data_IF_648841823432
#
_entry.id   IF_648841823432
#
_cell.length_a   1.000
_cell.length_b   1.000
_cell.length_c   1.000
_cell.angle_alpha   90.00
_cell.angle_beta   90.00
_cell.angle_gamma   90.00
#
_symmetry.space_group_name_H-M   'P 1'
#
loop_
_entity.id
_entity.type
_entity.pdbx_description
1 polymer ?
2 non-polymer ?
3 non-polymer ?
4 water ?
#
# COMPACT_ATOMS: atom_id res chain seq x y z
N UNK A 1 -13.14 11.77 -0.82
CA UNK A 1 -11.75 11.23 -0.81
C UNK A 1 -11.56 10.29 -2.00
N UNK A 2 -10.43 10.40 -2.67
CA UNK A 2 -10.15 9.55 -3.81
C UNK A 2 -8.67 9.28 -3.94
N UNK A 3 -8.33 8.21 -4.63
CA UNK A 3 -6.97 7.85 -4.99
C UNK A 3 -6.87 7.45 -6.45
N UNK A 4 -5.66 7.37 -6.97
CA UNK A 4 -5.43 6.69 -8.24
C UNK A 4 -4.12 5.94 -8.20
N UNK A 5 -3.95 5.06 -9.19
CA UNK A 5 -2.76 4.24 -9.33
C UNK A 5 -2.11 4.59 -10.65
N UNK A 6 -0.86 5.01 -10.61
CA UNK A 6 -0.11 5.40 -11.79
C UNK A 6 -0.87 6.46 -12.61
N UNK A 7 -1.65 7.30 -11.94
CA UNK A 7 -2.37 8.37 -12.62
C UNK A 7 -3.59 7.93 -13.39
N UNK A 8 -4.16 6.79 -13.04
CA UNK A 8 -5.33 6.25 -13.70
C UNK A 8 -6.64 6.80 -13.20
N UNK A 9 -7.72 6.04 -13.35
CA UNK A 9 -9.04 6.44 -12.91
C UNK A 9 -9.09 6.62 -11.39
N UNK A 10 -10.00 7.48 -10.95
CA UNK A 10 -10.16 7.74 -9.54
C UNK A 10 -10.85 6.58 -8.83
N UNK A 11 -10.46 6.35 -7.58
CA UNK A 11 -10.89 5.21 -6.79
C UNK A 11 -11.40 5.71 -5.45
N UNK A 12 -12.64 5.42 -5.11
CA UNK A 12 -13.23 5.86 -3.86
C UNK A 12 -13.42 4.76 -2.84
N UNK A 13 -13.23 3.52 -3.26
CA UNK A 13 -13.34 2.35 -2.39
C UNK A 13 -13.01 1.13 -3.21
N UNK A 14 -12.85 -0.01 -2.55
CA UNK A 14 -12.73 -1.28 -3.24
C UNK A 14 -11.30 -1.69 -3.50
N UNK A 15 -11.17 -2.67 -4.36
CA UNK A 15 -9.93 -3.39 -4.61
C UNK A 15 -9.29 -2.96 -5.90
N UNK A 16 -8.01 -2.63 -5.86
CA UNK A 16 -7.28 -2.19 -7.03
C UNK A 16 -5.93 -2.90 -7.05
N UNK A 17 -5.51 -3.38 -8.21
CA UNK A 17 -4.17 -3.90 -8.40
C UNK A 17 -3.15 -2.79 -8.61
N UNK A 18 -1.97 -2.98 -8.06
CA UNK A 18 -0.87 -2.04 -8.17
C UNK A 18 0.34 -2.81 -8.66
N UNK A 19 0.82 -2.45 -9.84
CA UNK A 19 1.90 -3.19 -10.50
C UNK A 19 3.23 -2.51 -10.21
N UNK A 20 4.17 -3.30 -9.67
CA UNK A 20 5.44 -2.75 -9.24
C UNK A 20 6.63 -3.38 -9.98
N UNK A 21 7.74 -2.66 -9.98
CA UNK A 21 8.96 -3.08 -10.65
C UNK A 21 10.01 -3.40 -9.59
N UNK A 22 10.56 -4.60 -9.65
CA UNK A 22 11.45 -5.10 -8.61
C UNK A 22 12.80 -5.45 -9.19
N UNK A 23 13.81 -5.34 -8.34
CA UNK A 23 15.16 -5.73 -8.70
C UNK A 23 15.10 -7.17 -9.22
N UNK A 24 15.57 -7.42 -10.45
CA UNK A 24 15.38 -8.77 -11.00
C UNK A 24 16.25 -9.87 -10.39
N UNK A 25 17.35 -9.49 -9.76
CA UNK A 25 18.26 -10.46 -9.14
C UNK A 25 18.65 -9.89 -7.79
N UNK A 26 18.48 -10.69 -6.76
CA UNK A 26 18.93 -10.31 -5.42
C UNK A 26 19.77 -11.42 -4.82
N UNK A 27 20.68 -11.04 -3.94
CA UNK A 27 21.58 -11.98 -3.27
C UNK A 27 20.96 -12.51 -1.97
N UNK A 28 21.40 -13.69 -1.51
CA UNK A 28 20.97 -14.10 -0.17
C UNK A 28 21.33 -13.01 0.83
N UNK A 29 20.42 -12.75 1.76
CA UNK A 29 20.63 -11.69 2.72
C UNK A 29 20.10 -10.33 2.29
N UNK A 30 19.69 -10.20 1.02
CA UNK A 30 19.15 -8.93 0.52
C UNK A 30 17.63 -8.93 0.59
N UNK A 31 17.04 -7.78 0.85
CA UNK A 31 15.57 -7.63 0.87
C UNK A 31 15.10 -6.96 -0.41
N UNK A 32 13.84 -7.21 -0.76
CA UNK A 32 13.17 -6.43 -1.79
C UNK A 32 12.54 -5.20 -1.17
N UNK A 33 12.64 -4.06 -1.84
CA UNK A 33 12.04 -2.83 -1.36
C UNK A 33 11.02 -2.33 -2.37
N UNK A 34 9.75 -2.32 -1.97
CA UNK A 34 8.65 -1.91 -2.83
C UNK A 34 8.19 -0.52 -2.40
N UNK A 35 8.49 0.49 -3.21
CA UNK A 35 8.13 1.87 -2.87
C UNK A 35 6.79 2.23 -3.52
N UNK A 36 5.71 2.04 -2.75
CA UNK A 36 4.36 2.26 -3.27
C UNK A 36 4.02 3.74 -3.43
N UNK A 37 4.82 4.62 -2.86
CA UNK A 37 4.63 6.06 -3.06
C UNK A 37 4.80 6.41 -4.54
N UNK A 38 5.50 5.58 -5.31
CA UNK A 38 5.70 5.85 -6.73
C UNK A 38 4.46 5.53 -7.55
N UNK A 39 3.46 4.91 -6.93
CA UNK A 39 2.32 4.35 -7.65
C UNK A 39 0.97 4.86 -7.15
N UNK A 40 0.76 4.91 -5.84
CA UNK A 40 -0.54 5.25 -5.27
C UNK A 40 -0.52 6.68 -4.75
N UNK A 41 -1.46 7.50 -5.20
CA UNK A 41 -1.65 8.84 -4.67
C UNK A 41 -3.11 9.06 -4.30
N UNK A 42 -3.35 9.87 -3.27
CA UNK A 42 -4.70 10.16 -2.82
C UNK A 42 -4.87 11.66 -2.53
N UNK A 43 -6.12 12.10 -2.46
CA UNK A 43 -6.43 13.51 -2.24
C UNK A 43 -7.81 13.66 -1.62
N UNK A 44 -8.00 14.86 -1.10
CA UNK A 44 -9.28 15.29 -0.56
C UNK A 44 -10.07 15.95 -1.71
N UNK A 45 -11.34 15.58 -1.83
CA UNK A 45 -12.12 15.98 -3.01
C UNK A 45 -12.68 17.40 -2.93
N UNK A 46 -12.55 18.05 -1.79
CA UNK A 46 -12.93 19.47 -1.67
C UNK A 46 -11.72 20.38 -1.76
N UNK A 47 -10.57 19.93 -1.25
CA UNK A 47 -9.43 20.79 -1.07
C UNK A 47 -9.53 21.67 0.17
N UNK A 48 -8.45 22.37 0.49
CA UNK A 48 -8.42 23.32 1.58
C UNK A 48 -8.59 22.67 2.96
N UNK A 49 -8.35 21.36 3.06
CA UNK A 49 -8.53 20.66 4.32
C UNK A 49 -9.95 20.81 4.84
N UNK A 50 -10.90 20.99 3.94
CA UNK A 50 -12.30 20.97 4.27
C UNK A 50 -12.78 19.52 4.35
N UNK A 51 -13.37 19.13 5.47
CA UNK A 51 -13.74 17.74 5.71
C UNK A 51 -12.54 16.83 5.53
N UNK A 52 -11.52 17.05 6.36
CA UNK A 52 -10.26 16.35 6.26
C UNK A 52 -10.44 14.85 6.38
N UNK A 53 -9.72 14.14 5.52
CA UNK A 53 -9.74 12.67 5.46
C UNK A 53 -8.69 12.07 6.37
N UNK A 54 -9.05 10.98 7.03
CA UNK A 54 -8.19 10.29 7.98
C UNK A 54 -8.00 8.86 7.50
N UNK A 55 -6.76 8.52 7.17
CA UNK A 55 -6.43 7.27 6.48
C UNK A 55 -5.47 6.42 7.31
N UNK A 56 -5.77 5.14 7.47
CA UNK A 56 -4.82 4.23 8.11
C UNK A 56 -4.85 2.89 7.41
N UNK A 57 -3.81 2.10 7.64
CA UNK A 57 -3.81 0.72 7.17
C UNK A 57 -4.29 -0.22 8.27
N UNK A 58 -4.76 -1.40 7.87
CA UNK A 58 -5.62 -2.21 8.69
C UNK A 58 -4.97 -3.55 9.03
N UNK A 59 -5.08 -3.93 10.31
CA UNK A 59 -4.70 -5.22 10.81
C UNK A 59 -5.27 -6.32 9.88
N UNK A 60 -4.45 -7.31 9.55
CA UNK A 60 -4.85 -8.36 8.63
C UNK A 60 -4.26 -8.21 7.25
N UNK A 61 -3.74 -7.03 6.91
CA UNK A 61 -2.95 -6.85 5.69
C UNK A 61 -1.82 -7.87 5.75
N UNK A 62 -1.58 -8.57 4.65
CA UNK A 62 -0.76 -9.77 4.70
C UNK A 62 -0.06 -10.06 3.38
N UNK A 63 0.93 -10.94 3.42
CA UNK A 63 1.49 -11.51 2.21
C UNK A 63 0.45 -12.36 1.51
N UNK A 64 0.62 -12.52 0.20
CA UNK A 64 -0.11 -13.53 -0.53
C UNK A 64 0.18 -14.88 0.10
N UNK A 65 -0.76 -15.82 -0.02
CA UNK A 65 -0.60 -17.14 0.54
C UNK A 65 0.68 -17.83 0.12
N UNK A 66 1.04 -17.72 -1.15
CA UNK A 66 2.25 -18.36 -1.65
C UNK A 66 3.52 -17.84 -0.97
N UNK A 67 3.44 -16.63 -0.43
CA UNK A 67 4.59 -15.98 0.21
C UNK A 67 4.44 -15.88 1.72
N UNK A 68 3.57 -16.71 2.30
CA UNK A 68 3.28 -16.63 3.73
C UNK A 68 4.51 -16.82 4.62
N UNK A 69 5.53 -17.53 4.14
CA UNK A 69 6.74 -17.73 4.94
C UNK A 69 7.66 -16.53 4.94
N UNK A 70 7.42 -15.57 4.05
CA UNK A 70 8.32 -14.44 3.94
C UNK A 70 8.17 -13.53 5.16
N UNK A 71 9.19 -12.73 5.42
CA UNK A 71 9.16 -11.77 6.51
C UNK A 71 9.07 -10.39 5.90
N UNK A 72 8.50 -9.44 6.63
CA UNK A 72 8.34 -8.12 6.10
C UNK A 72 8.23 -7.00 7.11
N UNK A 73 8.53 -5.80 6.65
CA UNK A 73 8.24 -4.57 7.39
C UNK A 73 7.52 -3.64 6.46
N UNK A 74 6.56 -2.90 7.00
CA UNK A 74 5.77 -1.95 6.22
C UNK A 74 5.97 -0.55 6.80
N UNK A 75 6.46 0.36 5.96
CA UNK A 75 6.57 1.76 6.32
C UNK A 75 5.28 2.49 5.93
N UNK A 76 4.69 3.20 6.89
CA UNK A 76 3.51 4.03 6.68
C UNK A 76 3.65 5.32 7.46
N UNK A 77 3.67 6.43 6.75
CA UNK A 77 3.56 7.74 7.37
C UNK A 77 4.49 7.93 8.56
N UNK A 78 5.76 7.74 8.31
CA UNK A 78 6.86 7.99 9.26
C UNK A 78 7.04 6.91 10.33
N UNK A 79 6.33 5.80 10.25
CA UNK A 79 6.46 4.71 11.22
C UNK A 79 6.60 3.40 10.48
N UNK A 80 7.36 2.46 11.04
CA UNK A 80 7.54 1.14 10.42
C UNK A 80 6.93 0.07 11.30
N UNK A 81 6.18 -0.85 10.68
CA UNK A 81 5.44 -1.91 11.35
C UNK A 81 5.90 -3.27 10.82
N UNK A 82 5.89 -4.29 11.66
CA UNK A 82 6.11 -5.64 11.11
C UNK A 82 4.93 -6.04 10.23
N UNK A 83 5.20 -6.87 9.23
CA UNK A 83 4.21 -7.25 8.23
C UNK A 83 4.22 -8.77 8.16
N UNK A 84 3.05 -9.41 8.21
CA UNK A 84 1.67 -8.90 8.15
C UNK A 84 1.31 -8.02 9.32
N UNK A 85 0.39 -7.09 9.08
CA UNK A 85 -0.02 -6.17 10.13
C UNK A 85 -0.84 -6.89 11.18
N UNK A 86 -0.38 -6.82 12.43
CA UNK A 86 -1.15 -7.36 13.54
C UNK A 86 -1.84 -6.26 14.35
N UNK A 87 -1.64 -5.00 13.94
CA UNK A 87 -2.36 -3.86 14.50
C UNK A 87 -2.75 -2.95 13.33
N UNK A 88 -3.66 -2.01 13.57
CA UNK A 88 -3.84 -0.92 12.63
C UNK A 88 -2.63 -0.01 12.71
N UNK A 89 -2.40 0.83 11.70
CA UNK A 89 -1.34 1.80 11.75
C UNK A 89 -1.82 3.17 12.25
N UNK A 90 -0.87 4.08 12.38
CA UNK A 90 -1.17 5.48 12.62
C UNK A 90 -2.02 6.04 11.50
N UNK A 91 -2.63 7.19 11.79
CA UNK A 91 -3.51 7.90 10.86
C UNK A 91 -2.75 9.01 10.12
N UNK A 92 -2.91 9.04 8.80
CA UNK A 92 -2.45 10.08 7.91
C UNK A 92 -3.65 10.98 7.56
N UNK A 93 -3.49 12.28 7.75
CA UNK A 93 -4.55 13.22 7.41
C UNK A 93 -4.31 13.79 6.02
N UNK A 94 -5.35 13.80 5.20
CA UNK A 94 -5.30 14.26 3.81
C UNK A 94 -6.35 15.34 3.59
N UNK A 95 -5.91 16.50 3.10
CA UNK A 95 -6.80 17.63 2.91
C UNK A 95 -6.59 18.46 1.67
N UNK A 96 -5.47 18.29 0.98
CA UNK A 96 -5.20 19.03 -0.24
C UNK A 96 -5.86 18.33 -1.43
N UNK A 97 -6.30 19.11 -2.41
CA UNK A 97 -6.84 18.52 -3.63
C UNK A 97 -5.73 17.98 -4.54
N UNK A 98 -4.52 18.51 -4.42
CA UNK A 98 -3.39 18.00 -5.19
C UNK A 98 -3.04 16.58 -4.68
N UNK A 99 -2.92 15.59 -5.58
CA UNK A 99 -2.64 14.23 -5.12
C UNK A 99 -1.35 14.11 -4.30
N UNK A 100 -1.44 13.38 -3.20
CA UNK A 100 -0.33 13.12 -2.28
C UNK A 100 0.10 11.66 -2.54
N UNK A 101 1.35 11.44 -2.96
CA UNK A 101 1.84 10.06 -2.99
C UNK A 101 1.73 9.43 -1.60
N UNK A 102 1.19 8.22 -1.49
CA UNK A 102 1.05 7.62 -0.18
C UNK A 102 2.42 7.27 0.38
N UNK A 103 2.65 7.61 1.66
CA UNK A 103 3.95 7.38 2.28
C UNK A 103 4.02 5.93 2.75
N UNK A 104 4.24 5.03 1.79
CA UNK A 104 4.01 3.60 1.95
C UNK A 104 5.07 2.81 1.23
N UNK A 105 5.79 1.97 1.97
CA UNK A 105 6.82 1.10 1.39
C UNK A 105 6.77 -0.25 2.07
N UNK A 106 7.11 -1.28 1.33
CA UNK A 106 7.14 -2.64 1.87
C UNK A 106 8.52 -3.23 1.69
N UNK A 107 9.12 -3.75 2.77
CA UNK A 107 10.42 -4.39 2.76
C UNK A 107 10.19 -5.87 2.95
N UNK A 108 10.74 -6.68 2.06
CA UNK A 108 10.43 -8.11 2.02
C UNK A 108 11.68 -8.98 2.07
N UNK A 109 11.70 -9.89 3.04
CA UNK A 109 12.77 -10.88 3.16
C UNK A 109 12.23 -12.22 2.67
N UNK A 110 12.75 -12.70 1.53
CA UNK A 110 12.34 -14.03 1.08
C UNK A 110 12.85 -15.09 2.06
N UNK A 111 12.04 -16.11 2.28
CA UNK A 111 12.42 -17.25 3.11
C UNK A 111 12.15 -18.53 2.31
N UNK A 116 16.43 -19.97 -6.44
CA UNK A 116 15.32 -20.09 -7.37
C UNK A 116 14.56 -18.78 -7.54
N UNK A 117 13.31 -18.91 -7.95
CA UNK A 117 12.44 -17.75 -8.11
C UNK A 117 11.92 -17.27 -6.76
N UNK A 118 12.18 -16.00 -6.48
CA UNK A 118 11.71 -15.31 -5.26
C UNK A 118 10.29 -14.74 -5.44
N UNK A 119 10.06 -14.18 -6.63
CA UNK A 119 8.77 -13.60 -7.00
C UNK A 119 8.57 -13.89 -8.47
N UNK A 120 7.38 -14.36 -8.83
CA UNK A 120 7.05 -14.63 -10.23
C UNK A 120 6.41 -13.40 -10.84
N UNK A 121 6.75 -13.08 -12.08
CA UNK A 121 6.03 -12.04 -12.77
C UNK A 121 4.53 -12.31 -12.75
N UNK A 122 3.75 -11.30 -12.40
CA UNK A 122 2.31 -11.40 -12.43
C UNK A 122 1.67 -11.93 -11.16
N UNK A 123 2.46 -12.40 -10.20
CA UNK A 123 1.84 -12.96 -9.00
C UNK A 123 1.61 -11.85 -7.95
N UNK A 124 0.54 -12.03 -7.19
CA UNK A 124 0.26 -11.15 -6.07
C UNK A 124 1.31 -11.37 -5.00
N UNK A 125 1.87 -10.29 -4.50
CA UNK A 125 2.89 -10.30 -3.46
C UNK A 125 2.27 -10.07 -2.08
N UNK A 126 1.36 -9.10 -2.00
CA UNK A 126 0.82 -8.69 -0.71
C UNK A 126 -0.51 -7.99 -0.94
N UNK A 127 -1.34 -7.98 0.09
CA UNK A 127 -2.65 -7.34 0.07
C UNK A 127 -2.68 -6.36 1.24
N UNK A 128 -2.81 -5.08 0.93
CA UNK A 128 -2.75 -4.02 1.92
C UNK A 128 -4.13 -3.38 2.02
N UNK A 129 -4.73 -3.44 3.20
CA UNK A 129 -6.06 -2.91 3.43
C UNK A 129 -5.95 -1.52 4.05
N UNK A 130 -6.78 -0.61 3.58
CA UNK A 130 -6.73 0.81 3.97
C UNK A 130 -8.11 1.28 4.31
N UNK A 131 -8.23 2.06 5.37
CA UNK A 131 -9.50 2.59 5.86
C UNK A 131 -9.47 4.10 5.80
N UNK A 132 -10.57 4.68 5.35
CA UNK A 132 -10.76 6.13 5.28
C UNK A 132 -12.00 6.50 6.07
N UNK A 133 -11.89 7.55 6.90
CA UNK A 133 -13.06 8.21 7.45
C UNK A 133 -12.73 9.70 7.48
N UNK A 134 -13.70 10.54 7.16
CA UNK A 134 -13.46 11.98 7.13
C UNK A 134 -13.90 12.60 8.46
N UNK A 135 -14.31 13.87 8.43
CA UNK A 135 -14.45 14.67 9.64
C UNK A 135 -15.89 15.08 9.92
N UNK A 136 -16.63 15.42 8.88
CA UNK A 136 -17.98 15.96 9.02
C UNK A 136 -19.03 14.87 8.87
N UNK A 137 -20.14 15.02 9.58
CA UNK A 137 -21.21 14.05 9.53
C UNK A 137 -20.74 12.68 9.98
N UNK A 138 -21.11 11.64 9.24
CA UNK A 138 -20.66 10.28 9.53
C UNK A 138 -19.19 10.05 9.18
N UNK A 139 -18.61 10.97 8.44
CA UNK A 139 -17.28 10.78 7.89
C UNK A 139 -17.23 9.90 6.65
N UNK A 140 -18.37 9.32 6.26
CA UNK A 140 -18.48 8.47 5.07
C UNK A 140 -17.34 7.46 4.96
N UNK A 141 -17.29 6.53 5.92
CA UNK A 141 -16.18 5.59 5.90
C UNK A 141 -16.10 4.76 4.63
N UNK A 142 -14.87 4.46 4.19
CA UNK A 142 -14.62 3.68 2.98
C UNK A 142 -13.49 2.71 3.23
N UNK A 143 -13.58 1.56 2.58
CA UNK A 143 -12.55 0.52 2.64
C UNK A 143 -11.90 0.33 1.28
N UNK A 144 -10.59 0.21 1.28
CA UNK A 144 -9.79 -0.03 0.09
C UNK A 144 -8.89 -1.24 0.31
N UNK A 145 -8.61 -1.95 -0.76
CA UNK A 145 -7.52 -2.93 -0.79
C UNK A 145 -6.60 -2.66 -1.96
N UNK A 146 -5.30 -2.70 -1.68
CA UNK A 146 -4.26 -2.60 -2.68
C UNK A 146 -3.61 -3.96 -2.84
N UNK A 147 -3.86 -4.61 -3.98
CA UNK A 147 -3.27 -5.90 -4.28
C UNK A 147 -2.00 -5.63 -5.05
N UNK A 148 -0.86 -5.92 -4.44
CA UNK A 148 0.43 -5.56 -4.99
C UNK A 148 0.92 -6.73 -5.85
N UNK A 149 1.24 -6.44 -7.11
CA UNK A 149 1.58 -7.47 -8.11
C UNK A 149 2.88 -7.07 -8.77
N UNK A 150 3.78 -8.03 -8.95
CA UNK A 150 5.03 -7.73 -9.62
C UNK A 150 4.90 -7.74 -11.14
N UNK A 151 5.49 -6.76 -11.79
CA UNK A 151 5.61 -6.76 -13.25
C UNK A 151 6.67 -7.72 -13.78
N UNK A 152 7.57 -8.17 -12.91
CA UNK A 152 8.70 -8.99 -13.35
C UNK A 152 9.10 -10.02 -12.34
N UNK A 153 9.81 -11.03 -12.80
CA UNK A 153 10.33 -12.04 -11.90
C UNK A 153 11.56 -11.55 -11.17
N UNK A 154 11.76 -12.12 -9.99
CA UNK A 154 12.96 -11.89 -9.20
C UNK A 154 13.55 -13.24 -8.87
N UNK A 155 14.85 -13.39 -9.11
CA UNK A 155 15.57 -14.63 -8.80
C UNK A 155 16.66 -14.39 -7.76
N UNK A 156 17.02 -15.45 -7.03
CA UNK A 156 18.10 -15.37 -6.04
C UNK A 156 19.15 -16.45 -6.26
#
# INVERSE_FOLDING_TARGET
FSCNVDGGSSIGAGTTSVYVNLDPVIQPGQNLVVDLSQHISCWNDYGGWYDTDHINLVQGSAFAGSLQSYKGSLYWNNVTYPFPLTTNTNVLDIGDKTPMPLPLKLYITPVGAAGGVVIKAGEVIARIHMYKIATLGSGNPRNFTWNIISNNSVVMPTGGHHHHHH
#
